data_IF_059473716804
#
_entry.id   IF_059473716804
#
_cell.length_a   1.000
_cell.length_b   1.000
_cell.length_c   1.000
_cell.angle_alpha   90.00
_cell.angle_beta   90.00
_cell.angle_gamma   90.00
#
_symmetry.space_group_name_H-M   'P 1'
#
loop_
_entity.id
_entity.type
_entity.pdbx_description
1 polymer ?
#
# COMPACT_ATOMS: atom_id res chain seq x y z
N UNK A 1 -18.58 9.82 -22.99
CA UNK A 1 -17.45 10.78 -23.99
C UNK A 1 -16.93 11.69 -22.89
N UNK A 2 -15.52 11.67 -22.96
CA UNK A 2 -14.85 12.38 -21.95
C UNK A 2 -14.75 13.76 -22.10
N UNK A 3 -15.77 14.48 -21.62
CA UNK A 3 -15.76 15.99 -21.63
C UNK A 3 -14.71 16.84 -21.90
N UNK A 4 -14.17 16.56 -20.73
CA UNK A 4 -13.15 17.54 -20.38
C UNK A 4 -11.90 17.35 -21.24
N UNK A 5 -11.74 16.39 -21.88
CA UNK A 5 -10.79 15.90 -23.32
C UNK A 5 -11.28 16.76 -24.42
N UNK A 6 -12.31 17.10 -24.33
CA UNK A 6 -12.78 17.82 -25.95
C UNK A 6 -13.16 19.41 -25.36
N UNK A 7 -12.95 19.94 -24.50
CA UNK A 7 -12.60 21.08 -23.78
C UNK A 7 -11.00 21.56 -23.95
N UNK A 8 -10.39 20.52 -23.99
CA UNK A 8 -8.72 21.27 -24.28
C UNK A 8 -7.48 21.06 -22.93
N UNK A 9 -8.54 20.48 -22.10
CA UNK A 9 -7.91 20.06 -20.99
C UNK A 9 -6.77 19.53 -20.63
N UNK A 10 -5.43 19.77 -20.28
CA UNK A 10 -4.28 18.48 -20.41
C UNK A 10 -4.64 17.75 -19.30
N UNK A 11 -4.31 15.91 -19.45
CA UNK A 11 -4.50 15.13 -18.78
C UNK A 11 -3.44 14.96 -17.43
N UNK A 12 -2.18 16.06 -17.60
CA UNK A 12 -1.72 16.58 -16.44
C UNK A 12 -2.21 17.25 -15.25
N UNK A 13 -2.85 18.12 -15.57
CA UNK A 13 -3.90 18.94 -14.91
C UNK A 13 -4.91 18.29 -14.30
N UNK A 14 -5.07 16.79 -14.31
CA UNK A 14 -6.05 16.03 -13.86
C UNK A 14 -5.50 15.15 -12.50
N UNK A 15 -6.02 15.48 -11.41
CA UNK A 15 -6.28 14.31 -10.08
C UNK A 15 -7.56 13.83 -9.84
N UNK A 16 -7.44 12.59 -9.67
CA UNK A 16 -8.09 11.60 -9.13
C UNK A 16 -7.78 10.94 -7.98
N UNK A 17 -8.62 11.63 -6.89
CA UNK A 17 -8.45 11.49 -5.57
C UNK A 17 -9.12 10.46 -5.14
N UNK A 18 -9.31 8.96 -3.99
CA UNK A 18 -9.56 7.94 -3.79
C UNK A 18 -9.56 8.03 -2.59
N UNK A 19 -10.59 7.22 -1.61
CA UNK A 19 -10.65 7.43 -0.21
C UNK A 19 -9.62 5.62 0.29
N UNK A 20 -9.87 5.11 -1.06
CA UNK A 20 -9.05 3.75 -0.36
C UNK A 20 -8.27 3.11 -1.72
N UNK A 21 -7.04 2.60 -1.91
CA UNK A 21 -6.68 1.77 -2.53
C UNK A 21 -7.38 0.70 -3.50
N UNK A 22 -8.56 -0.04 -3.11
CA UNK A 22 -8.76 -0.79 -3.62
C UNK A 22 -9.73 -0.15 -4.85
N UNK A 23 -10.30 0.75 -4.34
CA UNK A 23 -10.98 1.98 -5.61
C UNK A 23 -10.37 2.36 -6.79
N UNK A 24 -8.42 2.84 -6.25
CA UNK A 24 -7.63 2.87 -7.50
C UNK A 24 -7.49 1.59 -8.46
N UNK A 25 -8.40 0.29 -8.18
CA UNK A 25 -7.72 -1.00 -8.75
C UNK A 25 -8.79 -1.10 -10.33
N UNK A 26 -9.60 -0.45 -9.72
CA UNK A 26 -11.20 -0.71 -11.08
C UNK A 26 -10.81 0.58 -11.92
N UNK A 27 -10.33 1.79 -11.33
CA UNK A 27 -10.05 2.78 -12.04
C UNK A 27 -9.25 2.62 -13.05
N UNK A 28 -7.79 1.91 -12.33
CA UNK A 28 -6.59 1.35 -13.38
C UNK A 28 -7.11 0.64 -14.54
N UNK A 29 -7.89 0.13 -14.38
CA UNK A 29 -8.51 -1.57 -15.38
C UNK A 29 -9.03 -0.53 -16.88
N UNK A 30 -10.02 0.42 -16.22
CA UNK A 30 -10.80 1.53 -17.15
C UNK A 30 -9.79 2.46 -17.91
N UNK A 31 -9.13 2.96 -17.12
CA UNK A 31 -7.83 4.05 -17.81
C UNK A 31 -6.99 3.05 -18.72
N UNK A 32 -7.07 2.08 -18.21
CA UNK A 32 -5.94 0.98 -19.32
C UNK A 32 -6.74 0.14 -20.23
N UNK A 33 -8.17 0.46 -20.19
CA UNK A 33 -9.12 -0.45 -21.17
C UNK A 33 -8.93 0.41 -22.53
N UNK A 34 -9.25 1.81 -21.98
CA UNK A 34 -9.36 2.73 -23.15
C UNK A 34 -8.66 3.69 -22.99
N UNK A 35 -6.64 3.04 -23.28
CA UNK A 35 -5.42 4.07 -23.66
C UNK A 35 -5.51 5.23 -22.79
N UNK A 36 -5.99 5.58 -21.50
CA UNK A 36 -5.25 6.32 -21.24
C UNK A 36 -4.36 6.65 -20.15
N UNK A 37 -3.39 7.38 -20.61
CA UNK A 37 -2.41 7.61 -20.09
C UNK A 37 -2.87 8.01 -18.47
N UNK A 38 -2.18 7.38 -17.49
CA UNK A 38 -2.33 7.84 -16.22
C UNK A 38 -0.81 7.13 -15.38
N UNK A 39 -0.49 8.20 -13.80
CA UNK A 39 0.43 8.54 -13.04
C UNK A 39 -0.10 7.48 -11.65
N UNK A 40 0.17 6.76 -10.66
CA UNK A 40 -0.75 6.20 -9.85
C UNK A 40 -0.16 6.87 -8.27
N UNK A 41 -0.48 8.58 -8.03
CA UNK A 41 0.59 8.47 -6.56
C UNK A 41 0.44 7.91 -5.30
N UNK A 42 0.30 6.59 -5.06
CA UNK A 42 0.13 6.28 -3.88
C UNK A 42 1.21 6.27 -3.05
N UNK A 43 0.95 6.53 -2.25
CA UNK A 43 2.01 6.42 -0.90
C UNK A 43 2.77 5.11 -0.65
N UNK A 44 3.08 5.01 0.58
CA UNK A 44 3.84 4.07 0.73
C UNK A 44 3.36 2.59 0.18
N UNK A 45 3.92 1.56 -0.51
CA UNK A 45 3.37 0.84 -1.66
C UNK A 45 2.71 -0.13 -0.69
N UNK A 46 1.48 -1.11 -1.17
CA UNK A 46 1.20 -1.87 -0.63
C UNK A 46 2.01 -3.02 0.19
N UNK A 47 2.94 -3.64 -0.56
CA UNK A 47 3.69 -4.72 0.10
C UNK A 47 4.59 -3.74 1.26
N UNK A 48 4.80 -2.72 1.18
CA UNK A 48 5.54 -1.68 2.03
C UNK A 48 4.79 -1.37 3.60
N UNK A 49 3.55 -1.88 3.71
CA UNK A 49 2.94 -1.46 4.70
C UNK A 49 3.13 -2.02 5.98
N UNK A 50 3.32 -1.16 7.20
CA UNK A 50 3.76 -2.72 8.12
C UNK A 50 3.16 -3.67 8.28
N UNK A 51 1.60 -3.28 8.70
CA UNK A 51 1.11 -4.91 8.77
C UNK A 51 1.23 -5.62 7.96
N UNK A 52 1.07 -5.56 6.79
CA UNK A 52 1.51 -6.63 5.71
C UNK A 52 2.76 -7.12 5.61
N UNK A 53 4.04 -6.74 6.11
CA UNK A 53 5.20 -6.79 6.26
C UNK A 53 5.65 -7.58 7.23
N UNK A 54 4.49 -7.46 8.34
CA UNK A 54 4.31 -8.05 9.53
C UNK A 54 3.66 -9.89 9.25
N UNK A 55 2.71 -9.74 9.00
CA UNK A 55 2.03 -10.87 8.18
C UNK A 55 2.81 -11.97 7.14
N UNK A 56 3.54 -11.46 6.50
CA UNK A 56 4.55 -11.84 5.22
C UNK A 56 5.42 -12.16 6.08
N UNK A 57 6.57 -11.68 7.08
CA UNK A 57 7.31 -11.84 8.07
C UNK A 57 7.01 -13.36 8.45
N UNK A 58 5.95 -13.30 9.56
CA UNK A 58 5.23 -14.77 9.98
C UNK A 58 5.57 -15.83 8.54
N UNK A 59 4.62 -15.63 7.69
CA UNK A 59 4.60 -16.85 6.83
C UNK A 59 6.08 -16.84 6.14
N UNK A 60 7.33 -15.94 6.33
CA UNK A 60 8.77 -16.04 6.02
C UNK A 60 9.16 -17.39 6.56
N UNK A 61 8.66 -16.96 8.30
CA UNK A 61 9.37 -17.86 9.19
C UNK A 61 9.13 -19.49 9.35
N UNK A 62 7.51 -19.57 8.69
CA UNK A 62 6.86 -20.81 8.41
C UNK A 62 7.54 -21.83 7.33
N UNK A 63 7.98 -21.11 6.31
CA UNK A 63 8.63 -21.52 4.97
C UNK A 63 9.81 -22.03 5.23
N UNK A 64 10.66 -20.67 5.85
CA UNK A 64 12.26 -21.06 5.95
C UNK A 64 12.30 -20.52 7.52
N UNK A 65 12.49 -21.59 8.39
CA UNK A 65 12.75 -21.24 10.41
C UNK A 65 14.40 -20.30 10.42
N UNK A 66 15.26 -20.50 9.40
CA UNK A 66 16.13 -19.29 9.83
C UNK A 66 16.43 -18.47 8.96
N UNK A 67 15.24 -17.60 8.14
CA UNK A 67 15.00 -16.31 8.03
C UNK A 67 15.50 -15.25 8.86
N UNK A 68 16.86 -14.45 9.98
CA UNK A 68 16.40 -13.75 10.42
C UNK A 68 16.10 -12.44 10.67
N UNK A 69 15.75 -11.77 8.95
CA UNK A 69 15.32 -10.81 8.79
C UNK A 69 13.60 -10.54 9.48
N UNK A 70 13.12 -11.78 9.14
CA UNK A 70 11.53 -12.56 9.67
C UNK A 70 11.69 -12.15 11.14
N UNK A 71 12.32 -13.01 11.41
CA UNK A 71 12.87 -13.02 13.27
C UNK A 71 12.96 -11.55 14.02
N UNK A 72 13.85 -10.78 12.75
CA UNK A 72 13.98 -9.34 13.66
C UNK A 72 12.62 -8.79 13.82
N UNK A 73 11.69 -8.75 12.63
CA UNK A 73 11.04 -7.91 12.67
C UNK A 73 9.76 -8.34 13.80
N UNK A 74 9.63 -9.72 14.17
CA UNK A 74 7.94 -10.23 14.73
C UNK A 74 8.74 -10.04 16.20
N UNK A 75 10.50 -10.21 16.39
CA UNK A 75 10.96 -9.82 17.95
C UNK A 75 10.70 -8.75 18.35
N UNK A 76 10.80 -7.47 17.68
CA UNK A 76 10.76 -6.46 17.52
C UNK A 76 9.63 -6.01 17.77
N UNK A 77 8.46 -6.37 16.94
CA UNK A 77 7.18 -6.32 17.27
C UNK A 77 6.41 -6.72 18.62
N UNK A 78 6.92 -8.14 19.32
CA UNK A 78 6.17 -8.48 20.59
C UNK A 78 7.11 -7.47 21.70
N UNK A 79 8.72 -7.27 21.69
CA UNK A 79 8.51 -6.34 22.31
C UNK A 79 8.05 -5.23 22.71
N UNK A 80 7.73 -4.48 21.35
CA UNK A 80 6.88 -2.91 21.68
C UNK A 80 5.92 -3.30 22.16
N UNK A 81 5.17 -4.66 21.53
CA UNK A 81 3.69 -4.84 22.59
C UNK A 81 3.55 -4.69 24.10
N UNK A 82 5.12 -5.34 24.94
CA UNK A 82 5.16 -5.40 26.16
C UNK A 82 5.72 -4.08 26.46
N UNK A 83 5.80 -3.09 26.44
CA UNK A 83 5.87 -2.15 26.70
C UNK A 83 5.46 -0.40 27.13
N UNK A 84 3.90 -1.12 26.00
CA UNK A 84 3.02 -0.82 26.19
C UNK A 84 2.04 -0.76 27.31
N UNK A 85 2.01 -2.09 28.12
CA UNK A 85 1.77 -2.25 29.20
C UNK A 85 2.58 -2.11 30.63
N UNK A 86 3.13 -0.82 30.87
CA UNK A 86 3.38 -0.31 31.88
C UNK A 86 2.57 0.71 32.32
N UNK A 87 2.38 0.66 33.32
CA UNK A 87 0.90 2.04 34.13
C UNK A 87 2.15 3.08 33.74
N UNK A 88 1.76 4.41 33.08
CA UNK A 88 2.46 5.81 32.92
C UNK A 88 1.88 6.17 34.61
N UNK A 89 2.91 5.80 35.41
CA UNK A 89 2.96 6.70 36.84
C UNK A 89 3.73 8.01 36.87
#
# INVERSE_FOLDING_TARGET
>A
MLELRDEGTSLEDMAVLYRSHYHSIELQLELSRRNIPYRVQSGVRFFEQAHIKDVISYLRIIINPRDELAWKRILKMIRDRQQDGKPHL
#
